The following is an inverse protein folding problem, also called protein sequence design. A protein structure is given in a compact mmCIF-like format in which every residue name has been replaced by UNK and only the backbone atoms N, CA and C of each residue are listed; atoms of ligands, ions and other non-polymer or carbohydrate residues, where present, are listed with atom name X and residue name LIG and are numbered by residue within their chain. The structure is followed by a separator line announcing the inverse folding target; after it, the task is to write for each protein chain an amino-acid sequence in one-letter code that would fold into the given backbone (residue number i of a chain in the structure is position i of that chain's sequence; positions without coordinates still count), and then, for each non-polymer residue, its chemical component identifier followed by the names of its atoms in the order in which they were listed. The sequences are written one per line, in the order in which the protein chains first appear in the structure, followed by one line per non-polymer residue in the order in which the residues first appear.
data_IF_865319397957
#
_entry.id   IF_865319397957
#
_cell.length_a   1.000
_cell.length_b   1.000
_cell.length_c   1.000
_cell.angle_alpha   90.00
_cell.angle_beta   90.00
_cell.angle_gamma   90.00
#
_symmetry.space_group_name_H-M   'P 1'
#
loop_
_entity.id
_entity.type
_entity.pdbx_description
1 polymer ?
#
# COMPACT_ATOMS: atom_id res chain seq x y z
N UNK A 1 -8.76 -28.82 -18.81
CA UNK A 1 -8.45 -27.58 -17.61
C UNK A 1 -8.88 -26.66 -18.20
N UNK A 2 -9.53 -25.52 -17.90
CA UNK A 2 -9.79 -24.13 -18.38
C UNK A 2 -8.89 -23.40 -18.06
N UNK A 3 -7.88 -22.67 -19.02
CA UNK A 3 -7.54 -21.36 -18.47
C UNK A 3 -7.58 -20.29 -18.29
N UNK A 4 -8.35 -19.30 -17.12
CA UNK A 4 -9.28 -18.12 -17.25
C UNK A 4 -8.30 -17.39 -18.50
N UNK A 5 -9.03 -16.91 -19.14
CA UNK A 5 -9.24 -16.44 -20.26
C UNK A 5 -8.31 -14.52 -19.79
N UNK A 6 -7.36 -14.68 -19.47
CA UNK A 6 -6.11 -13.64 -18.96
C UNK A 6 -6.38 -12.43 -20.04
N UNK A 7 -7.31 -11.63 -20.10
CA UNK A 7 -7.11 -10.07 -20.36
C UNK A 7 -6.61 -9.44 -19.57
N UNK A 8 -6.80 -9.65 -18.68
CA UNK A 8 -5.93 -8.90 -17.23
C UNK A 8 -4.70 -9.41 -16.58
N UNK A 9 -4.25 -7.86 -15.94
CA UNK A 9 -2.77 -8.55 -15.67
C UNK A 9 -2.92 -9.20 -14.35
N UNK A 10 -2.17 -10.52 -14.11
CA UNK A 10 -2.19 -11.19 -12.76
C UNK A 10 -1.00 -10.74 -11.74
N UNK A 11 -1.16 -10.49 -11.11
CA UNK A 11 -0.69 -9.40 -9.54
C UNK A 11 -0.45 -10.79 -8.70
N UNK A 12 0.54 -10.89 -8.32
CA UNK A 12 0.83 -12.10 -7.27
C UNK A 12 1.59 -11.55 -6.05
N UNK A 13 1.13 -11.81 -4.91
CA UNK A 13 1.98 -11.42 -3.39
C UNK A 13 2.42 -12.54 -2.64
N UNK A 14 3.22 -12.84 -2.22
CA UNK A 14 3.86 -13.59 -1.53
C UNK A 14 4.84 -12.29 -0.50
N UNK A 15 3.85 -13.05 0.65
CA UNK A 15 4.22 -11.96 2.07
C UNK A 15 5.44 -13.03 3.08
N UNK A 16 5.67 -14.16 2.65
CA UNK A 16 6.44 -14.64 3.16
C UNK A 16 7.72 -14.40 2.60
N UNK A 17 8.19 -13.96 1.02
CA UNK A 17 9.25 -14.04 0.56
C UNK A 17 9.34 -12.42 0.54
N UNK A 18 8.18 -11.40 0.41
CA UNK A 18 8.46 -10.15 0.62
C UNK A 18 8.56 -9.56 -1.10
N UNK A 19 7.64 -10.47 -1.81
CA UNK A 19 7.70 -10.27 -3.46
C UNK A 19 6.69 -10.13 -4.01
N UNK A 20 6.31 -9.20 -4.98
CA UNK A 20 5.74 -8.92 -6.05
C UNK A 20 6.06 -9.48 -7.31
N UNK A 21 5.02 -10.39 -7.86
CA UNK A 21 5.33 -10.74 -9.27
C UNK A 21 3.98 -9.85 -10.11
N UNK A 22 4.28 -9.81 -11.36
CA UNK A 22 2.98 -9.27 -12.14
C UNK A 22 3.34 -9.61 -13.65
N UNK A 23 2.12 -10.50 -14.06
CA UNK A 23 2.34 -10.81 -15.61
C UNK A 23 1.23 -10.10 -16.11
N UNK A 24 1.72 -9.55 -17.40
CA UNK A 24 0.70 -9.25 -18.19
C UNK A 24 0.03 -10.10 -18.94
N UNK A 25 -1.10 -9.85 -19.68
CA UNK A 25 -1.63 -10.45 -20.93
C UNK A 25 -0.90 -10.92 -21.78
N UNK A 26 0.06 -9.98 -22.19
CA UNK A 26 1.24 -10.00 -23.43
C UNK A 26 2.08 -11.35 -23.03
N UNK A 27 2.32 -11.43 -21.73
CA UNK A 27 3.26 -12.46 -21.24
C UNK A 27 4.31 -11.52 -20.22
N UNK A 28 4.38 -10.24 -20.31
CA UNK A 28 5.22 -9.81 -19.93
C UNK A 28 5.72 -9.88 -18.15
N UNK A 29 6.84 -10.51 -17.76
CA UNK A 29 7.05 -10.49 -16.54
C UNK A 29 7.55 -9.82 -15.78
N UNK A 30 7.32 -9.19 -14.46
CA UNK A 30 8.37 -8.57 -13.47
C UNK A 30 8.03 -9.14 -11.90
N UNK A 31 9.22 -8.66 -11.34
CA UNK A 31 9.17 -9.53 -9.90
C UNK A 31 9.95 -8.54 -8.98
N UNK A 32 9.26 -7.56 -8.07
CA UNK A 32 9.63 -6.72 -7.14
C UNK A 32 9.76 -6.82 -5.81
N UNK A 33 10.44 -6.57 -4.99
CA UNK A 33 10.51 -6.34 -3.30
C UNK A 33 9.25 -5.77 -3.01
N UNK A 34 8.61 -6.43 -1.72
CA UNK A 34 7.52 -5.32 -1.78
C UNK A 34 7.66 -5.19 -0.10
N UNK A 35 7.01 -3.88 0.86
CA UNK A 35 6.51 -4.18 2.50
C UNK A 35 5.66 -4.62 2.38
N UNK A 36 5.10 -5.73 3.15
CA UNK A 36 3.53 -5.56 3.64
C UNK A 36 3.19 -5.60 4.73
N UNK A 37 2.20 -5.81 5.16
CA UNK A 37 1.87 -5.82 6.83
C UNK A 37 2.38 -6.17 7.90
N UNK A 38 2.96 -5.12 8.83
CA UNK A 38 3.92 -5.72 10.13
C UNK A 38 2.88 -6.95 11.11
N UNK A 39 3.49 -7.48 12.06
CA UNK A 39 2.64 -7.79 13.16
C UNK A 39 1.47 -7.37 13.73
N UNK A 40 0.55 -7.77 13.76
CA UNK A 40 -0.80 -6.76 14.13
C UNK A 40 -1.47 -5.98 13.52
N UNK A 41 -1.12 -6.04 11.76
CA UNK A 41 -1.54 -5.47 10.83
C UNK A 41 -1.24 -6.00 9.44
N UNK A 42 -1.46 -7.17 9.73
CA UNK A 42 -1.25 -8.31 8.68
C UNK A 42 -2.28 -8.00 7.00
N UNK A 43 -1.38 -8.20 6.30
CA UNK A 43 -1.97 -8.20 4.99
C UNK A 43 -2.84 -9.44 4.83
N UNK A 44 -4.02 -9.41 4.60
CA UNK A 44 -4.95 -10.90 4.17
C UNK A 44 -4.75 -11.00 3.32
N UNK A 45 -4.34 -12.45 3.34
CA UNK A 45 -4.34 -13.58 1.96
C UNK A 45 -5.31 -13.64 1.55
N UNK A 46 -5.59 -14.05 -0.03
CA UNK A 46 -6.97 -14.28 -0.75
C UNK A 46 -6.35 -13.73 -1.97
N UNK A 47 -7.85 -14.07 -3.05
CA UNK A 47 -7.70 -13.18 -4.27
C UNK A 47 -8.85 -11.81 -4.20
N UNK A 48 -8.31 -10.83 -4.90
CA UNK A 48 -8.88 -9.41 -4.72
C UNK A 48 -9.29 -9.13 -6.38
N UNK A 49 -10.14 -7.93 -6.72
CA UNK A 49 -9.47 -7.18 -7.96
C UNK A 49 -9.48 -5.39 -7.55
N UNK A 50 -8.75 -4.97 -8.50
CA UNK A 50 -8.73 -3.45 -7.67
C UNK A 50 -9.95 -2.98 -8.48
N UNK A 51 -10.39 -2.06 -7.40
CA UNK A 51 -11.73 -1.42 -6.69
C UNK A 51 -11.63 0.41 -7.49
N UNK A 52 -10.28 0.73 -6.71
CA UNK A 52 -10.34 2.40 -7.37
C UNK A 52 -8.74 2.24 -7.04
N UNK A 53 -8.48 3.45 -8.07
CA UNK A 53 -6.83 3.61 -8.42
C UNK A 53 -6.78 5.14 -8.55
N UNK A 54 -5.72 5.83 -7.30
CA UNK A 54 -5.69 7.06 -7.74
C UNK A 54 -4.03 7.28 -7.73
N UNK A 55 -3.63 7.95 -8.98
CA UNK A 55 -2.20 8.29 -8.91
C UNK A 55 -1.73 9.00 -8.16
N UNK A 56 -2.08 9.79 -7.63
CA UNK A 56 -1.52 10.80 -6.62
C UNK A 56 -2.81 11.04 -5.33
N UNK A 57 -2.24 9.88 -4.83
CA UNK A 57 -3.47 9.67 -3.53
C UNK A 57 -2.50 10.17 -2.23
N UNK A 58 -2.54 10.91 -1.06
CA UNK A 58 -2.10 11.02 0.01
C UNK A 58 -3.22 10.07 1.13
N UNK A 59 -2.45 9.67 1.93
CA UNK A 59 -3.39 9.18 2.88
C UNK A 59 -3.47 9.99 4.24
N UNK A 60 -4.90 10.26 3.99
CA UNK A 60 -5.57 11.24 5.16
C UNK A 60 -5.42 10.19 7.05
N UNK A 61 -5.24 8.92 7.20
CA UNK A 61 -5.01 8.63 7.91
C UNK A 61 -3.13 8.51 8.21
N UNK A 62 -2.68 8.91 7.65
CA UNK A 62 -1.06 8.86 8.20
C UNK A 62 -0.57 10.04 7.72
N UNK A 63 -0.74 11.43 8.38
CA UNK A 63 -0.04 12.53 8.57
C UNK A 63 0.29 13.30 6.64
N UNK A 64 -0.58 12.61 6.23
CA UNK A 64 -0.75 12.96 4.44
C UNK A 64 0.41 12.25 3.76
N UNK A 65 0.87 11.39 4.14
CA UNK A 65 1.85 10.22 3.58
C UNK A 65 1.21 10.10 2.26
N UNK A 66 2.53 10.20 1.56
CA UNK A 66 2.26 10.18 -0.33
C UNK A 66 2.10 8.75 -0.13
N UNK A 67 1.19 8.27 -1.72
CA UNK A 67 0.91 7.14 -1.68
C UNK A 67 0.44 7.07 -2.98
N UNK A 68 1.75 7.18 -4.13
CA UNK A 68 1.80 7.29 -5.52
C UNK A 68 0.83 6.13 -6.52
N UNK A 69 0.28 6.37 -6.97
CA UNK A 69 0.29 5.25 -7.82
C UNK A 69 -0.92 3.67 -6.84
N UNK A 70 -1.42 4.46 -5.71
CA UNK A 70 -2.19 3.73 -5.29
C UNK A 70 -3.11 2.78 -5.89
N UNK A 71 -3.44 1.50 -5.42
CA UNK A 71 -4.42 0.56 -6.25
C UNK A 71 -5.26 -0.03 -5.20
N UNK A 72 -6.24 0.58 -4.94
CA UNK A 72 -6.99 -0.20 -3.79
C UNK A 72 -7.64 -1.58 -4.35
N UNK A 73 -7.62 -2.62 -3.34
CA UNK A 73 -8.37 -3.97 -3.58
C UNK A 73 -9.02 -4.28 -1.97
N UNK A 74 -9.40 -3.27 -1.70
CA UNK A 74 -10.02 -3.77 -0.09
C UNK A 74 -11.20 -2.36 0.17
N UNK A 75 -12.43 -2.73 0.41
CA UNK A 75 -13.38 -1.73 0.40
C UNK A 75 -12.95 -1.17 2.17
N UNK A 76 -11.68 -1.87 2.83
CA UNK A 76 -11.14 -1.28 3.83
C UNK A 76 -9.82 0.07 3.69
N UNK A 77 -9.88 -0.02 2.49
CA UNK A 77 -8.54 1.08 1.97
C UNK A 77 -7.58 0.41 1.91
N UNK A 78 -7.58 -0.87 2.23
CA UNK A 78 -5.97 -1.18 1.57
C UNK A 78 -5.96 -1.35 0.14
N UNK A 79 -4.46 -1.32 -0.30
CA UNK A 79 -3.87 -0.45 -1.53
C UNK A 79 -2.64 -1.41 -1.59
N UNK A 80 -1.94 -1.44 -3.07
CA UNK A 80 -0.95 -1.97 -3.76
C UNK A 80 -0.42 -0.26 -3.70
N UNK A 81 1.17 0.75 -3.28
CA UNK A 81 1.19 2.06 -3.56
C UNK A 81 2.73 1.79 -3.92
N UNK A 82 3.04 3.22 -4.52
CA UNK A 82 4.84 3.48 -4.01
C UNK A 82 5.16 3.89 -2.58
N UNK A 83 5.88 4.07 -2.45
CA UNK A 83 6.89 4.06 -1.26
C UNK A 83 8.30 5.02 -1.79
N UNK A 84 8.66 6.05 -1.05
CA UNK A 84 9.75 6.46 -1.01
C UNK A 84 10.76 5.69 0.42
N UNK A 85 9.99 4.98 0.98
CA UNK A 85 10.90 4.46 2.09
C UNK A 85 11.97 3.57 1.66
N UNK A 86 13.22 3.61 2.32
CA UNK A 86 14.27 2.63 1.72
C UNK A 86 14.44 1.70 2.74
N UNK A 87 14.41 0.49 1.93
CA UNK A 87 14.20 -0.83 2.74
C UNK A 87 13.27 -1.63 2.71
N UNK A 88 12.51 -1.95 1.81
CA UNK A 88 11.72 -3.07 0.82
C UNK A 88 12.47 -4.25 1.39
N UNK A 89 11.08 -4.80 1.40
CA UNK A 89 11.55 -6.47 1.39
C UNK A 89 11.40 -7.16 2.52
N UNK A 90 10.96 -6.48 3.51
CA UNK A 90 9.92 -6.76 5.01
C UNK A 90 9.07 -6.15 5.07
N UNK A 91 8.15 -6.88 6.19
CA UNK A 91 7.30 -6.79 6.31
C UNK A 91 6.73 -4.67 7.50
N UNK A 92 6.71 -3.53 6.92
CA UNK A 92 6.93 -2.57 7.69
C UNK A 92 5.65 -1.62 7.43
N UNK A 93 4.56 -1.94 6.71
CA UNK A 93 3.41 -0.83 6.59
C UNK A 93 1.94 -1.54 7.31
N UNK A 94 1.29 -0.64 7.58
CA UNK A 94 -0.27 -0.87 8.49
C UNK A 94 -1.22 -1.82 7.76
N UNK A 95 -0.97 -3.15 6.74
CA UNK A 95 -1.55 -3.48 5.97
C UNK A 95 -1.44 -3.86 4.60
N UNK A 96 -1.20 -2.40 3.73
CA UNK A 96 -1.04 -1.96 2.19
C UNK A 96 0.30 -2.73 1.75
N UNK A 97 0.13 -2.75 0.71
CA UNK A 97 1.43 -3.54 -0.24
C UNK A 97 2.54 -2.67 -0.50
N UNK A 98 3.67 -2.19 0.18
CA UNK A 98 4.35 -1.07 -0.51
C UNK A 98 5.31 -1.26 -1.92
N UNK A 99 5.55 -0.99 -2.44
CA UNK A 99 6.47 -0.77 -3.72
C UNK A 99 7.42 0.39 -3.79
N UNK A 100 8.62 0.31 -4.68
CA UNK A 100 9.50 1.45 -5.14
C UNK A 100 8.24 2.33 -5.93
N UNK A 101 8.26 3.75 -6.07
CA UNK A 101 7.75 4.73 -6.98
C UNK A 101 7.47 3.93 -8.51
N UNK A 102 9.12 3.87 -8.99
CA UNK A 102 8.68 3.37 -10.29
C UNK A 102 8.23 1.93 -10.36
N UNK A 103 7.85 0.89 -10.14
CA UNK A 103 7.57 -0.20 -9.85
C UNK A 103 6.33 0.15 -9.94
N UNK A 104 5.45 1.00 -8.95
CA UNK A 104 4.35 1.30 -8.59
C UNK A 104 3.45 1.80 -10.17
N UNK A 105 4.16 2.93 -10.36
CA UNK A 105 4.00 3.28 -11.53
C UNK A 105 3.59 2.27 -12.93
N UNK A 106 4.83 1.59 -13.33
CA UNK A 106 4.59 0.34 -14.01
C UNK A 106 3.37 -0.33 -14.08
N UNK A 107 2.94 -0.45 -12.30
CA UNK A 107 1.99 -1.42 -12.54
C UNK A 107 0.78 -0.84 -12.84
N UNK A 108 0.74 0.13 -12.13
CA UNK A 108 -0.54 1.37 -12.04
C UNK A 108 -0.79 1.39 -13.67
N UNK A 109 0.46 2.01 -14.73
CA UNK A 109 -0.11 1.60 -16.08
C UNK A 109 -1.11 0.49 -17.04
N UNK A 110 -0.28 -0.40 -16.27
CA UNK A 110 -0.58 -1.88 -16.85
C UNK A 110 -2.00 -2.38 -16.53
N UNK A 111 -2.15 -2.05 -15.36
CA UNK A 111 -3.59 -2.43 -14.57
C UNK A 111 -4.75 -1.53 -14.97
N UNK A 112 -4.31 -0.06 -15.42
CA UNK A 112 -4.87 0.90 -16.29
C UNK A 112 -5.60 0.26 -17.58
N UNK A 113 -4.60 0.01 -17.91
CA UNK A 113 -5.08 -0.60 -19.57
C UNK A 113 -5.42 -2.27 -19.58
N UNK A 114 -5.52 -2.71 -18.77
CA UNK A 114 -6.16 -4.18 -18.62
C UNK A 114 -6.83 -4.55 -17.78
N UNK A 115 -7.15 -4.03 -16.37
CA UNK A 115 -7.26 -4.18 -15.03
C UNK A 115 -6.93 -5.19 -14.75
N UNK A 116 -6.92 -5.89 -13.31
CA UNK A 116 -6.05 -6.61 -12.53
C UNK A 116 -6.88 -7.85 -11.73
N UNK A 117 -6.02 -8.98 -11.45
CA UNK A 117 -6.40 -9.85 -10.41
C UNK A 117 -4.94 -9.94 -9.60
N UNK A 118 -5.12 -9.90 -7.99
CA UNK A 118 -4.20 -9.62 -6.86
C UNK A 118 -4.43 -10.62 -6.44
N UNK A 119 -3.30 -11.60 -6.09
CA UNK A 119 -3.65 -12.85 -5.62
C UNK A 119 -2.32 -12.84 -4.18
N UNK A 120 -3.09 -12.64 -2.89
CA UNK A 120 -1.85 -12.83 -1.77
C UNK A 120 -1.95 -13.86 -1.37
N UNK A 121 -1.01 -14.43 -1.32
CA UNK A 121 -0.50 -15.74 -0.57
C UNK A 121 0.70 -15.86 0.76
N UNK A 122 1.14 -16.89 1.67
CA UNK A 122 2.27 -16.86 2.61
C UNK A 122 1.63 -15.78 3.98
N UNK A 123 2.39 -15.91 4.42
CA UNK A 123 2.49 -15.00 5.79
C UNK A 123 3.59 -14.25 6.41
N UNK A 124 3.57 -13.13 6.52
CA UNK A 124 4.09 -11.76 7.16
C UNK A 124 5.07 -12.50 8.44
N UNK A 125 4.41 -13.00 9.30
CA UNK A 125 4.75 -13.63 10.69
C UNK A 125 3.72 -14.98 10.76
N UNK A 126 3.84 -16.07 11.68
CA UNK A 126 3.13 -17.08 11.63
C UNK A 126 2.08 -16.95 12.56
N UNK A 127 1.10 -16.40 12.11
CA UNK A 127 -0.12 -15.96 12.68
C UNK A 127 -1.18 -16.31 11.83
N UNK A 128 -2.45 -16.98 12.30
CA UNK A 128 -3.34 -17.66 11.57
C UNK A 128 -4.32 -16.65 10.73
N UNK A 129 -4.13 -16.90 8.98
CA UNK A 129 -4.93 -16.40 8.18
C UNK A 129 -6.05 -16.03 8.47
N UNK A 130 -6.53 -14.77 8.36
CA UNK A 130 -7.33 -13.78 9.13
C UNK A 130 -8.41 -13.45 7.89
N UNK A 131 -8.12 -14.57 6.52
CA UNK A 131 -9.07 -14.31 5.69
C UNK A 131 -10.41 -14.77 5.55
N UNK A 132 -10.71 -15.65 6.54
CA UNK A 132 -11.94 -15.99 7.32
C UNK A 132 -12.72 -15.42 7.79
N UNK A 133 -12.05 -14.70 9.16
CA UNK A 133 -12.86 -14.09 9.74
C UNK A 133 -13.14 -12.18 9.39
N UNK A 134 -12.16 -11.94 8.29
CA UNK A 134 -13.11 -10.53 7.52
C UNK A 134 -14.50 -10.42 7.60
N UNK A 135 -15.06 -11.30 7.27
CA UNK A 135 -16.70 -10.98 7.04
C UNK A 135 -17.56 -10.33 8.19
N UNK A 136 -16.83 -10.28 9.27
CA UNK A 136 -17.75 -10.04 10.46
C UNK A 136 -16.79 -8.71 11.65
N UNK A 137 -15.85 -8.23 11.27
CA UNK A 137 -15.73 -7.12 12.26
C UNK A 137 -15.46 -5.62 11.77
N UNK A 138 -16.64 -4.76 12.14
CA UNK A 138 -16.29 -3.46 12.08
C UNK A 138 -15.16 -2.87 12.37
N UNK A 139 -14.20 -1.89 12.16
CA UNK A 139 -13.13 -1.28 13.03
C UNK A 139 -13.78 0.21 13.41
N UNK A 140 -14.09 0.24 14.70
CA UNK A 140 -14.23 1.71 15.47
C UNK A 140 -13.45 2.45 15.02
N UNK A 141 -13.70 3.58 14.42
CA UNK A 141 -12.67 4.79 14.32
C UNK A 141 -11.66 5.50 15.34
N UNK A 142 -10.45 5.49 15.47
CA UNK A 142 -10.19 6.19 16.36
C UNK A 142 -10.41 7.38 16.04
N UNK A 143 -10.59 8.10 17.09
CA UNK A 143 -10.51 9.48 17.50
C UNK A 143 -9.43 10.54 17.08
N UNK A 144 -9.81 10.86 16.14
CA UNK A 144 -8.78 12.29 15.69
C UNK A 144 -7.95 12.97 16.82
N UNK A 145 -6.69 12.71 16.72
CA UNK A 145 -5.44 12.67 17.41
C UNK A 145 -5.35 14.72 17.45
N UNK A 146 -5.52 15.24 18.60
CA UNK A 146 -5.62 16.78 18.51
C UNK A 146 -4.11 17.02 17.66
N UNK A 147 -3.97 18.22 16.88
CA UNK A 147 -3.61 18.95 15.72
C UNK A 147 -2.61 19.61 16.48
N UNK A 148 -1.63 19.20 16.42
CA UNK A 148 -0.41 20.01 17.55
C UNK A 148 -0.37 21.63 16.79
N UNK A 149 -0.59 22.51 18.15
CA UNK A 149 -0.59 23.84 18.20
C UNK A 149 1.20 23.82 17.86
N UNK A 150 1.44 24.80 16.87
CA UNK A 150 2.78 25.22 16.80
C UNK A 150 3.29 26.30 18.05
N UNK A 151 4.08 26.09 18.89
CA UNK A 151 4.91 27.38 19.75
C UNK A 151 4.85 28.48 18.59
N UNK A 152 4.22 29.59 18.99
CA UNK A 152 4.55 31.10 18.46
C UNK A 152 5.52 31.22 18.60
N UNK A 153 6.52 31.34 17.70
CA UNK A 153 7.95 31.72 17.22
C UNK A 153 7.53 33.52 17.71
N UNK A 154 7.95 34.42 18.43
CA UNK A 154 8.20 35.85 18.95
C UNK A 154 9.53 36.06 18.61
N UNK A 155 9.62 36.03 16.76
CA UNK A 155 10.80 37.08 16.69
C UNK A 155 10.40 38.33 17.36
N UNK A 156 11.45 38.70 18.16
CA UNK A 156 11.99 40.39 18.72
C UNK A 156 13.42 40.30 18.94
N UNK A 157 13.78 40.96 17.20
CA UNK A 157 15.38 41.52 17.46
C UNK A 157 14.87 42.97 16.71
N UNK A 158 15.23 43.67 17.20
CA UNK A 158 14.73 45.44 17.02
C UNK A 158 15.60 46.28 17.96
N UNK A 159 16.85 46.70 17.78
CA UNK A 159 17.04 47.95 17.96
C UNK A 159 18.46 48.11 18.62
N UNK A 160 19.41 47.70 18.03
CA UNK A 160 20.98 48.21 18.29
C UNK A 160 21.53 49.60 18.01
N UNK A 161 21.01 50.87 18.16
CA UNK A 161 21.70 51.91 18.15
C UNK A 161 22.74 52.61 19.23
N UNK A 162 23.77 53.50 18.99
CA UNK A 162 24.70 53.27 19.74
C UNK A 162 24.94 54.78 20.38
N UNK A 163 25.82 55.28 21.13
CA UNK A 163 26.46 56.18 21.71
C UNK A 163 26.50 56.56 23.33
#
# INVERSE_FOLDING_TARGET
MAEPTAAAVRIRIDLTAQRLQAVTPQGETVTWKISSGRRGYETPTGTYSVMRMEADHYSDEYDQAPMPYAMFFSPRGLAIHGSYERGLGRPLSHGCVRLAVPNARQLFEWVKKHGATVEITGGAGGGRSIAREEVERPRVARPPRPMYEEPAFQSNWGGFAPF
#
